data_IF_630614123669
#
_entry.id   IF_630614123669
#
_cell.length_a   1.000
_cell.length_b   1.000
_cell.length_c   1.000
_cell.angle_alpha   90.00
_cell.angle_beta   90.00
_cell.angle_gamma   90.00
#
_symmetry.space_group_name_H-M   'P 1'
#
loop_
_entity.id
_entity.type
_entity.pdbx_description
1 polymer ?
#
# COMPACT_ATOMS: atom_id res chain seq x y z
N UNK A 1 19.34 -9.54 -2.43
CA UNK A 1 18.59 -10.62 -1.62
C UNK A 1 17.07 -10.47 -2.30
N UNK A 2 16.41 -11.56 -2.77
CA UNK A 2 14.89 -11.90 -2.89
C UNK A 2 14.60 -13.48 -2.55
N UNK A 3 13.17 -13.19 -1.76
CA UNK A 3 12.67 -14.30 -1.07
C UNK A 3 12.41 -15.54 -1.78
N UNK A 4 12.18 -15.01 -3.31
CA UNK A 4 12.39 -16.30 -4.40
C UNK A 4 13.17 -16.93 -4.61
N UNK A 5 14.76 -16.43 -3.89
CA UNK A 5 16.14 -17.43 -3.42
C UNK A 5 15.73 -18.38 -2.72
N UNK A 6 15.24 -17.95 -1.58
CA UNK A 6 14.96 -18.85 -0.39
C UNK A 6 14.07 -20.16 -0.40
N UNK A 7 13.11 -20.19 -1.25
CA UNK A 7 12.24 -21.00 -1.54
C UNK A 7 12.41 -21.67 -2.95
N UNK A 8 11.97 -23.20 -2.97
CA UNK A 8 11.89 -23.80 -4.14
C UNK A 8 10.91 -23.69 -5.10
N UNK A 9 11.36 -22.99 -6.21
CA UNK A 9 10.40 -22.73 -7.50
C UNK A 9 9.50 -23.64 -7.82
N UNK A 10 9.57 -24.89 -7.45
CA UNK A 10 8.23 -25.95 -8.13
C UNK A 10 7.33 -26.10 -6.91
N UNK A 11 6.99 -25.26 -5.80
CA UNK A 11 5.96 -25.53 -4.91
C UNK A 11 4.82 -24.32 -4.55
N UNK A 12 4.16 -23.98 -4.57
CA UNK A 12 3.21 -22.90 -4.22
C UNK A 12 3.70 -22.71 -2.90
N UNK A 13 3.75 -21.59 -2.53
CA UNK A 13 4.28 -20.88 -1.21
C UNK A 13 2.97 -20.72 -0.23
N UNK A 14 2.63 -21.37 0.46
CA UNK A 14 1.48 -20.82 1.33
C UNK A 14 2.21 -19.95 2.68
N UNK A 15 2.27 -18.61 2.07
CA UNK A 15 2.74 -17.30 2.91
C UNK A 15 1.92 -17.97 3.95
N UNK A 16 2.30 -18.53 5.26
CA UNK A 16 1.36 -18.70 6.84
C UNK A 16 1.80 -17.10 7.36
N UNK A 17 1.06 -16.45 8.28
CA UNK A 17 1.42 -15.19 9.10
C UNK A 17 2.49 -15.26 9.59
N UNK A 18 3.03 -15.97 10.22
CA UNK A 18 4.54 -15.83 10.51
C UNK A 18 5.50 -15.56 9.65
N UNK A 19 5.18 -16.46 8.21
CA UNK A 19 6.28 -16.23 7.53
C UNK A 19 6.50 -14.64 6.38
N UNK A 20 5.32 -14.14 6.24
CA UNK A 20 5.22 -13.36 6.03
C UNK A 20 6.27 -12.05 7.04
N UNK A 21 5.45 -12.11 8.25
CA UNK A 21 6.15 -11.38 9.17
C UNK A 21 7.75 -11.26 9.57
N UNK A 22 8.47 -12.76 9.33
CA UNK A 22 9.74 -12.78 9.09
C UNK A 22 10.27 -12.69 8.23
N UNK A 23 10.07 -12.57 7.12
CA UNK A 23 10.43 -11.74 6.07
C UNK A 23 10.14 -10.61 5.96
N UNK A 24 9.45 -9.70 6.54
CA UNK A 24 9.06 -8.44 6.51
C UNK A 24 10.39 -7.86 7.22
N UNK A 25 10.40 -8.56 8.52
CA UNK A 25 11.80 -8.05 9.42
C UNK A 25 12.81 -8.51 8.70
N UNK A 26 13.25 -9.69 7.84
CA UNK A 26 14.21 -9.54 7.38
C UNK A 26 14.77 -8.74 6.16
N UNK A 27 13.78 -8.59 5.26
CA UNK A 27 13.87 -7.41 4.34
C UNK A 27 13.80 -6.02 5.37
N UNK A 28 13.56 -5.62 6.09
CA UNK A 28 13.97 -4.81 6.93
C UNK A 28 15.31 -4.03 7.47
N UNK A 29 15.47 -5.08 8.32
CA UNK A 29 17.13 -5.53 9.43
C UNK A 29 17.92 -5.72 8.71
N UNK A 30 17.67 -6.76 8.15
CA UNK A 30 18.94 -7.61 7.11
C UNK A 30 19.24 -7.52 6.18
N UNK A 31 18.47 -6.73 5.59
CA UNK A 31 19.01 -5.94 3.83
C UNK A 31 20.01 -4.81 3.79
N UNK A 32 20.56 -4.76 3.35
CA UNK A 32 22.06 -3.21 3.02
C UNK A 32 21.21 -2.52 2.10
N UNK A 33 20.19 -1.84 2.21
CA UNK A 33 19.48 -0.69 1.34
C UNK A 33 20.40 0.67 1.55
N UNK A 34 22.04 0.23 1.55
CA UNK A 34 22.76 1.91 1.88
C UNK A 34 21.67 2.83 2.13
N UNK A 35 22.16 4.18 1.99
CA UNK A 35 22.04 5.61 2.16
C UNK A 35 20.51 5.49 0.99
N UNK A 36 19.49 5.72 2.20
CA UNK A 36 18.24 5.99 1.20
C UNK A 36 17.17 6.74 1.95
N UNK A 37 15.91 7.88 1.53
CA UNK A 37 15.37 8.61 2.16
C UNK A 37 14.01 7.74 2.39
N UNK A 38 13.35 7.06 1.79
CA UNK A 38 11.73 6.22 1.67
C UNK A 38 12.15 4.94 1.31
N UNK A 39 11.70 4.07 1.82
CA UNK A 39 11.67 2.80 1.65
C UNK A 39 10.41 2.51 1.22
N UNK A 40 9.92 2.00 0.33
CA UNK A 40 8.42 1.83 0.06
C UNK A 40 8.17 -0.07 0.18
N UNK A 41 6.78 -0.04 0.48
CA UNK A 41 6.48 -1.40 1.20
C UNK A 41 5.18 -1.76 0.60
N UNK A 42 5.16 -2.82 -0.99
CA UNK A 42 3.98 -3.37 -1.50
C UNK A 42 3.59 -3.74 -0.11
N UNK A 43 2.15 -4.07 -0.16
CA UNK A 43 1.49 -5.39 0.97
C UNK A 43 0.60 -5.44 -0.04
N UNK A 44 0.38 -7.40 0.74
CA UNK A 44 -0.97 -7.84 0.23
C UNK A 44 -2.03 -6.98 0.51
N UNK A 45 -3.16 -7.77 -0.82
CA UNK A 45 -4.52 -6.64 -0.67
C UNK A 45 -5.26 -6.91 0.80
N UNK A 46 -5.83 -6.12 0.93
CA UNK A 46 -7.21 -5.92 2.01
C UNK A 46 -6.77 -5.03 3.46
N UNK A 47 -7.23 -5.23 4.78
CA UNK A 47 -7.14 -5.19 5.99
C UNK A 47 -6.49 -5.63 7.01
N UNK A 48 -6.19 -6.80 6.50
CA UNK A 48 -6.13 -8.38 7.22
C UNK A 48 -4.57 -8.16 8.28
N UNK A 49 -4.39 -8.64 8.87
CA UNK A 49 -3.49 -8.75 10.04
C UNK A 49 -1.91 -8.34 9.77
N UNK A 50 -1.78 -8.42 8.26
CA UNK A 50 -0.41 -8.28 7.29
C UNK A 50 -0.10 -6.80 8.07
N UNK A 51 -1.34 -6.37 7.73
CA UNK A 51 -1.16 -4.25 8.02
C UNK A 51 -0.54 -4.26 9.87
N UNK A 52 -1.62 -5.02 10.67
CA UNK A 52 -1.80 -4.54 12.10
C UNK A 52 -0.02 -4.85 12.44
N UNK A 53 0.57 -6.73 11.55
CA UNK A 53 1.52 -6.89 12.06
C UNK A 53 2.85 -6.23 11.42
N UNK A 54 2.65 -4.89 10.74
CA UNK A 54 3.57 -4.38 10.00
C UNK A 54 3.87 -3.05 11.02
N UNK A 55 2.51 -2.37 11.30
CA UNK A 55 2.53 -1.38 11.87
C UNK A 55 3.15 -1.48 13.20
N UNK A 56 2.80 -2.69 13.86
CA UNK A 56 3.44 -3.39 15.22
C UNK A 56 5.08 -3.07 15.49
N UNK A 57 5.44 -3.83 14.42
CA UNK A 57 7.06 -3.80 14.23
C UNK A 57 8.12 -3.19 13.93
N UNK A 58 7.64 -1.76 13.01
CA UNK A 58 8.20 -0.82 12.15
C UNK A 58 7.16 0.35 12.39
N UNK A 59 7.92 1.39 12.27
CA UNK A 59 7.41 2.86 12.76
C UNK A 59 6.91 3.45 11.32
N UNK A 60 5.92 3.21 10.46
CA UNK A 60 5.80 3.61 9.48
C UNK A 60 5.52 5.56 9.68
N UNK A 61 5.92 5.96 8.36
CA UNK A 61 6.08 7.21 8.08
C UNK A 61 4.68 7.63 7.26
N UNK A 62 4.02 6.97 6.73
CA UNK A 62 2.61 6.95 5.94
C UNK A 62 2.22 6.13 5.38
N UNK A 63 0.64 5.49 5.08
CA UNK A 63 0.14 5.31 4.18
C UNK A 63 -0.31 5.70 3.02
N UNK A 64 -0.19 5.01 1.40
CA UNK A 64 -0.72 5.44 0.39
C UNK A 64 -2.01 4.61 0.09
N UNK A 65 -3.32 4.23 0.03
CA UNK A 65 -3.63 3.93 -0.21
C UNK A 65 -4.39 3.53 -1.74
N UNK A 66 -4.05 2.45 -2.55
CA UNK A 66 -4.60 2.23 -3.83
C UNK A 66 -5.87 1.41 -4.02
N UNK A 67 -7.12 1.62 -4.62
CA UNK A 67 -8.25 1.41 -4.54
C UNK A 67 -8.44 1.12 -6.41
N UNK A 68 -9.84 0.75 -6.70
CA UNK A 68 -10.49 0.66 -7.79
C UNK A 68 -11.73 1.14 -7.72
N UNK A 69 -12.40 2.13 -8.53
CA UNK A 69 -13.39 3.03 -8.28
C UNK A 69 -14.80 2.08 -8.07
N UNK A 70 -14.67 0.95 -8.34
CA UNK A 70 -15.97 -0.75 -7.71
C UNK A 70 -16.10 -0.28 -5.50
N UNK A 71 -17.03 -0.63 -5.87
CA UNK A 71 -17.80 -0.13 -4.81
C UNK A 71 -17.50 -0.79 -3.44
N UNK A 72 -16.97 -2.10 -3.85
CA UNK A 72 -16.45 -3.08 -3.20
C UNK A 72 -15.06 -2.93 -2.73
N UNK A 73 -14.49 -2.18 -3.57
CA UNK A 73 -12.77 -1.91 -3.72
C UNK A 73 -12.93 -0.58 -2.70
N UNK A 74 -14.07 0.35 -2.61
CA UNK A 74 -14.04 1.55 -1.76
C UNK A 74 -14.15 1.00 -0.65
N UNK A 75 -15.47 0.54 -0.39
CA UNK A 75 -15.94 -0.11 0.73
C UNK A 75 -14.28 -0.49 1.66
N UNK A 76 -13.50 -1.45 1.10
CA UNK A 76 -12.08 -1.78 1.51
C UNK A 76 -10.78 -1.05 1.89
N UNK A 77 -10.92 0.05 1.32
CA UNK A 77 -10.26 1.73 1.45
C UNK A 77 -10.57 2.29 3.04
N UNK A 78 -12.00 2.23 2.34
CA UNK A 78 -12.37 3.00 3.94
C UNK A 78 -12.62 1.83 5.46
N UNK A 79 -12.54 0.80 5.14
CA UNK A 79 -11.92 0.01 6.29
C UNK A 79 -10.32 0.52 6.69
N UNK A 80 -9.33 0.39 5.67
CA UNK A 80 -8.27 0.72 5.49
C UNK A 80 -8.44 1.92 6.55
N UNK A 81 -9.02 2.93 6.00
CA UNK A 81 -8.74 4.23 6.48
C UNK A 81 -8.82 4.36 8.11
N UNK A 82 -9.93 3.06 8.42
CA UNK A 82 -10.39 3.80 9.51
C UNK A 82 -9.21 2.91 10.72
N UNK A 83 -8.30 1.62 10.05
CA UNK A 83 -7.35 1.02 10.44
C UNK A 83 -6.24 1.95 11.00
N UNK A 84 -5.71 2.52 9.72
CA UNK A 84 -4.58 3.80 10.22
C UNK A 84 -5.25 4.65 11.09
N UNK A 85 -6.25 5.37 11.40
CA UNK A 85 -6.89 6.42 11.82
C UNK A 85 -6.83 5.87 13.53
N UNK A 86 -6.76 4.16 13.80
CA UNK A 86 -7.11 3.76 15.09
C UNK A 86 -5.88 3.94 15.81
N UNK A 87 -4.84 3.25 14.38
CA UNK A 87 -3.16 3.36 14.80
C UNK A 87 -2.31 4.48 14.60
N UNK A 88 -2.78 5.76 14.70
CA UNK A 88 -2.18 7.14 14.58
C UNK A 88 -1.30 7.22 13.54
N UNK A 89 -1.73 6.33 12.47
CA UNK A 89 -0.70 6.02 10.91
C UNK A 89 -0.97 7.23 9.78
N UNK A 90 -0.32 7.97 9.74
CA UNK A 90 -0.86 9.09 8.27
C UNK A 90 -0.99 8.15 7.23
N UNK A 91 -2.75 8.78 6.94
CA UNK A 91 -3.10 8.01 5.36
C UNK A 91 -2.45 9.67 4.35
N UNK A 92 -1.19 9.15 4.10
CA UNK A 92 -0.34 10.37 2.99
C UNK A 92 -1.46 10.42 1.74
N UNK A 93 -2.74 9.71 1.33
CA UNK A 93 -3.32 9.93 -0.16
C UNK A 93 -3.84 8.55 -0.62
N UNK A 94 -4.69 8.72 -1.42
CA UNK A 94 -5.26 7.68 -1.75
C UNK A 94 -5.17 7.96 -3.56
N UNK A 95 -5.23 6.52 -4.44
CA UNK A 95 -4.62 6.59 -5.54
C UNK A 95 -6.19 5.72 -6.63
N UNK A 96 -6.68 6.08 -7.50
CA UNK A 96 -7.62 5.24 -7.81
C UNK A 96 -6.64 4.91 -9.29
N UNK A 97 -6.91 3.57 -9.41
CA UNK A 97 -6.53 2.45 -10.64
C UNK A 97 -7.39 1.74 -10.82
N UNK A 98 -7.50 1.90 -12.43
CA UNK A 98 -8.32 1.22 -13.55
C UNK A 98 -9.77 2.04 -13.80
N UNK A 99 -9.31 3.72 -13.54
CA UNK A 99 -10.68 4.64 -13.85
C UNK A 99 -11.09 4.77 -15.49
N UNK A 100 -10.00 4.26 -16.26
CA UNK A 100 -10.06 4.66 -17.74
C UNK A 100 -9.55 3.51 -18.43
N UNK A 101 -10.22 3.30 -19.62
CA UNK A 101 -9.45 2.50 -20.86
C UNK A 101 -9.04 3.21 -22.18
N UNK A 102 -8.26 3.08 -22.10
CA UNK A 102 -7.92 4.12 -23.59
C UNK A 102 -7.54 3.13 -25.03
N UNK A 103 -8.32 3.43 -25.75
CA UNK A 103 -8.82 2.77 -26.99
C UNK A 103 -7.38 3.00 -27.83
N UNK A 104 -6.82 1.43 -28.10
CA UNK A 104 -5.32 1.51 -28.88
C UNK A 104 -5.19 2.22 -29.97
N UNK A 105 -6.91 2.26 -30.88
CA UNK A 105 -6.40 2.54 -32.38
C UNK A 105 -6.96 4.46 -32.46
N UNK A 106 -8.09 4.76 -31.87
CA UNK A 106 -8.19 5.91 -31.33
C UNK A 106 -8.00 6.85 -30.47
N UNK A 107 -7.52 6.58 -29.22
CA UNK A 107 -6.82 7.25 -28.26
C UNK A 107 -7.83 7.72 -27.54
N UNK A 108 -9.64 7.54 -27.59
CA UNK A 108 -10.52 7.76 -26.57
C UNK A 108 -10.52 7.14 -25.50
N UNK A 109 -10.62 8.33 -24.59
CA UNK A 109 -10.55 7.13 -23.04
C UNK A 109 -11.88 7.15 -22.55
N UNK A 110 -12.49 5.92 -22.21
CA UNK A 110 -13.55 5.68 -21.46
C UNK A 110 -13.53 5.75 -20.24
N UNK A 111 -13.97 6.11 -19.39
CA UNK A 111 -14.07 5.46 -17.98
C UNK A 111 -14.71 3.93 -17.82
N UNK A 112 -14.38 3.68 -17.02
CA UNK A 112 -14.18 2.43 -16.82
C UNK A 112 -15.74 2.14 -15.76
N UNK A 113 -15.41 3.00 -14.74
CA UNK A 113 -16.34 2.84 -13.86
C UNK A 113 -16.72 4.15 -13.51
N UNK A 114 -17.63 4.48 -12.12
CA UNK A 114 -18.02 5.86 -11.62
C UNK A 114 -16.99 6.52 -10.56
N UNK A 115 -17.33 7.84 -10.50
CA UNK A 115 -16.26 8.77 -9.62
C UNK A 115 -16.19 8.47 -8.26
N UNK A 116 -16.20 7.10 -7.58
CA UNK A 116 -16.29 6.61 -6.44
C UNK A 116 -15.26 7.11 -5.33
N UNK A 117 -13.95 7.23 -6.01
CA UNK A 117 -12.97 7.25 -5.21
C UNK A 117 -12.83 8.88 -5.16
N UNK A 118 -12.95 9.78 -5.93
CA UNK A 118 -12.83 11.41 -5.90
C UNK A 118 -13.39 11.45 -4.65
N UNK A 119 -14.90 11.16 -4.42
CA UNK A 119 -15.96 11.48 -2.99
C UNK A 119 -14.58 11.11 -2.19
N UNK A 120 -14.14 9.73 -1.74
CA UNK A 120 -13.35 9.56 -0.61
C UNK A 120 -12.37 10.11 -0.62
N UNK A 121 -11.65 11.32 -1.81
CA UNK A 121 -10.18 11.53 -1.31
C UNK A 121 -11.24 13.14 -0.87
N UNK A 122 -12.09 13.35 -1.39
CA UNK A 122 -12.02 15.27 -0.56
C UNK A 122 -12.67 14.41 1.20
N UNK A 123 -13.41 13.88 0.99
CA UNK A 123 -13.63 13.16 2.63
C UNK A 123 -11.97 13.36 3.45
N UNK A 124 -11.58 12.63 2.58
CA UNK A 124 -9.97 12.62 3.44
C UNK A 124 -9.49 13.99 3.94
N UNK A 125 -9.99 15.17 2.45
CA UNK A 125 -8.69 16.17 3.39
C UNK A 125 -9.74 17.11 3.92
N UNK A 126 -11.26 16.66 4.25
CA UNK A 126 -12.06 17.23 4.99
C UNK A 126 -11.79 16.43 6.20
N UNK A 127 -10.77 15.79 6.92
CA UNK A 127 -10.48 15.15 7.80
C UNK A 127 -8.91 15.14 8.57
N UNK A 128 -8.74 16.98 7.64
CA UNK A 128 -7.00 17.28 7.77
C UNK A 128 -5.61 15.81 7.54
N UNK A 129 -6.41 14.93 6.95
CA UNK A 129 -5.03 13.58 6.74
C UNK A 129 -4.34 13.59 5.61
N UNK A 130 -4.42 14.46 4.71
CA UNK A 130 -3.44 14.82 3.10
C UNK A 130 -2.57 15.78 3.32
N UNK A 131 -1.47 15.70 2.78
CA UNK A 131 -0.85 16.79 1.77
C UNK A 131 -1.32 15.74 0.82
N UNK A 132 -2.25 16.91 -0.12
CA UNK A 132 -2.71 15.78 -1.27
C UNK A 132 -1.04 15.62 -2.53
N UNK A 133 -1.25 14.71 -2.79
CA UNK A 133 -1.15 13.63 -4.01
C UNK A 133 -2.93 13.63 -4.80
N UNK A 134 -3.17 14.21 -5.67
CA UNK A 134 -4.23 13.96 -6.62
C UNK A 134 -4.42 13.30 -6.75
N UNK A 135 -5.88 13.07 -7.19
CA UNK A 135 -6.64 11.67 -7.25
C UNK A 135 -5.40 11.35 -9.07
N UNK A 136 -4.03 10.57 -8.86
CA UNK A 136 -3.60 10.03 -9.88
C UNK A 136 -4.41 8.63 -10.05
N UNK A 137 -5.22 9.00 -11.50
CA UNK A 137 -6.03 7.66 -12.02
C UNK A 137 -5.06 6.58 -13.00
N UNK A 138 -4.75 5.44 -12.97
CA UNK A 138 -3.77 5.35 -13.66
C UNK A 138 -4.73 4.18 -14.57
N UNK A 139 -3.83 4.20 -16.32
CA UNK A 139 -4.41 3.07 -17.01
C UNK A 139 -4.42 1.41 -16.57
N UNK A 140 -5.20 0.86 -17.27
CA UNK A 140 -5.92 -0.77 -16.56
C UNK A 140 -4.30 -1.40 -16.74
N UNK A 141 -4.43 -1.58 -15.23
CA UNK A 141 -3.12 -3.21 -14.85
C UNK A 141 -3.22 -3.18 -13.30
N UNK A 142 -3.61 -4.27 -13.00
CA UNK A 142 -3.92 -5.35 -11.55
C UNK A 142 -5.45 -5.03 -11.17
N UNK A 143 -5.98 -5.86 -10.60
CA UNK A 143 -7.31 -5.51 -10.05
C UNK A 143 -7.28 -6.13 -8.75
N UNK A 144 -6.82 -4.84 -7.90
CA UNK A 144 -6.83 -4.92 -6.46
C UNK A 144 -7.21 -4.27 -5.73
N UNK A 145 -7.08 -3.87 -4.36
CA UNK A 145 -6.70 -2.66 -3.53
C UNK A 145 -5.71 -3.35 -2.48
N UNK A 146 -4.27 -2.77 -3.12
CA UNK A 146 -2.88 -2.44 -2.42
C UNK A 146 -2.54 -1.53 -1.37
N UNK A 147 -2.36 -1.71 -0.74
CA UNK A 147 -1.90 -0.98 0.26
C UNK A 147 -0.53 -0.74 0.10
N UNK A 148 0.14 0.64 0.09
CA UNK A 148 1.50 1.07 -0.11
C UNK A 148 2.26 1.79 1.28
N UNK A 149 2.75 1.25 1.87
CA UNK A 149 3.32 1.67 3.36
C UNK A 149 4.56 2.34 3.04
N UNK A 150 4.67 3.52 3.03
CA UNK A 150 6.13 4.03 3.46
C UNK A 150 6.94 4.48 4.55
N UNK A 151 8.22 3.89 4.54
CA UNK A 151 9.02 4.46 5.75
C UNK A 151 9.80 4.85 5.70
N UNK A 152 10.05 6.25 6.47
CA UNK A 152 11.05 6.85 6.65
C UNK A 152 12.52 5.97 7.09
N UNK A 153 13.61 6.29 6.54
CA UNK A 153 14.73 5.20 6.62
C UNK A 153 15.73 6.19 7.75
N UNK A 154 15.33 7.54 8.76
CA UNK A 154 15.41 7.81 9.83
C UNK A 154 14.97 6.93 11.03
N UNK A 155 13.75 6.50 10.70
CA UNK A 155 13.38 5.63 11.67
C UNK A 155 13.80 4.20 11.07
N UNK A 156 14.23 3.55 10.42
CA UNK A 156 14.96 2.37 10.14
C UNK A 156 15.94 1.74 10.96
N UNK A 157 16.91 3.34 10.79
CA UNK A 157 17.99 3.30 11.74
C UNK A 157 18.29 3.02 13.44
N UNK A 158 16.88 3.65 13.68
CA UNK A 158 16.67 3.75 14.94
C UNK A 158 16.24 2.21 15.30
N UNK A 159 15.85 1.48 14.78
CA UNK A 159 15.58 0.44 14.44
C UNK A 159 16.50 -0.90 14.70
N UNK A 160 17.59 -0.60 13.96
CA UNK A 160 18.50 -1.23 13.56
C UNK A 160 20.02 -1.46 14.99
N UNK A 161 19.75 -0.37 15.67
CA UNK A 161 20.81 0.35 16.84
C UNK A 161 20.03 -0.74 18.22
N UNK A 162 18.86 -1.56 17.77
CA UNK A 162 18.29 -2.24 19.03
C UNK A 162 18.34 -3.85 19.05
N UNK A 163 19.19 -4.19 18.03
CA UNK A 163 19.35 -5.91 18.22
C UNK A 163 20.21 -6.45 18.52
#
# INVERSE_FOLDING_TARGET
MSMGFLVDEKSPVVWRGLMVMSAIDKLVRQVAWGPLDYLIVDTPPGTGDTHLSLIQNIPLSGVLLVTTPQTAALQVARRGIGLFQKLQVPVVGIVENMSSVTCAKCHHSTPIFGQGTAQMAAELVELNMTSTLANYATEAGVVNVNLVLGIRVKTIKQLAHHG
#
